data_IF_692669340446
#
_entry.id   IF_692669340446
#
_cell.length_a   1.000
_cell.length_b   1.000
_cell.length_c   1.000
_cell.angle_alpha   90.00
_cell.angle_beta   90.00
_cell.angle_gamma   90.00
#
_symmetry.space_group_name_H-M   'P 1'
#
loop_
_entity.id
_entity.type
_entity.pdbx_description
1 polymer ?
#
# COMPACT_ATOMS: atom_id res chain seq x y z
N UNK A 1 -16.42 92.89 -23.84
CA UNK A 1 -15.36 93.02 -24.70
C UNK A 1 -14.37 91.97 -24.23
N UNK A 2 -14.15 90.49 -25.64
CA UNK A 2 -13.35 89.92 -25.56
C UNK A 2 -13.49 88.34 -24.48
N UNK A 3 -13.84 87.38 -25.76
CA UNK A 3 -14.04 85.96 -25.34
C UNK A 3 -12.99 85.15 -24.82
N UNK A 4 -13.98 84.17 -23.91
CA UNK A 4 -13.52 82.84 -24.00
C UNK A 4 -14.52 81.59 -24.64
N UNK A 5 -13.16 81.15 -25.42
CA UNK A 5 -13.76 80.15 -26.52
C UNK A 5 -14.03 78.95 -25.68
N UNK A 6 -14.62 77.34 -25.65
CA UNK A 6 -15.20 76.64 -25.10
C UNK A 6 -15.31 75.54 -26.40
N UNK A 7 -14.62 74.33 -26.49
CA UNK A 7 -14.55 73.61 -27.68
C UNK A 7 -14.42 72.20 -27.14
N UNK A 8 -15.42 71.95 -27.69
CA UNK A 8 -16.14 70.68 -27.86
C UNK A 8 -15.45 69.52 -27.56
N UNK A 9 -15.21 68.26 -27.11
CA UNK A 9 -14.57 67.24 -27.34
C UNK A 9 -15.66 66.33 -27.54
N UNK A 10 -15.54 65.44 -28.52
CA UNK A 10 -15.86 64.22 -29.02
C UNK A 10 -15.26 62.57 -28.07
N UNK A 11 -15.90 62.04 -27.95
CA UNK A 11 -15.54 60.55 -27.28
C UNK A 11 -14.59 59.90 -28.37
N UNK A 12 -13.71 58.99 -28.06
CA UNK A 12 -12.96 58.31 -28.32
C UNK A 12 -13.59 57.21 -28.84
N UNK A 13 -12.88 56.15 -30.04
CA UNK A 13 -13.19 54.80 -29.73
C UNK A 13 -12.69 53.49 -29.02
N UNK A 14 -13.00 52.76 -28.52
CA UNK A 14 -13.12 51.54 -27.72
C UNK A 14 -11.45 50.56 -28.88
N UNK A 15 -10.33 50.60 -28.43
CA UNK A 15 -9.61 49.89 -29.03
C UNK A 15 -9.81 47.99 -28.75
N UNK A 16 -10.28 47.50 -29.71
CA UNK A 16 -9.87 46.04 -29.33
C UNK A 16 -8.58 45.36 -28.52
N UNK A 17 -9.47 44.19 -27.22
CA UNK A 17 -8.57 43.94 -26.48
C UNK A 17 -8.10 42.39 -27.24
N UNK A 18 -6.63 41.84 -27.56
CA UNK A 18 -5.66 41.48 -28.10
C UNK A 18 -6.00 40.38 -27.26
N UNK A 19 -6.38 39.39 -27.99
CA UNK A 19 -6.86 37.97 -26.94
C UNK A 19 -5.27 37.09 -27.32
N UNK A 20 -4.34 37.16 -26.01
CA UNK A 20 -2.69 36.98 -26.12
C UNK A 20 -3.20 34.72 -26.78
N UNK A 21 -2.67 35.09 -28.14
CA UNK A 21 -2.86 33.60 -28.58
C UNK A 21 -1.41 32.93 -28.39
N UNK A 22 -0.60 33.50 -27.34
CA UNK A 22 0.45 32.61 -27.57
C UNK A 22 0.48 31.76 -25.82
N UNK A 23 -0.31 31.49 -25.05
CA UNK A 23 -0.79 30.51 -24.21
C UNK A 23 -1.24 29.44 -24.66
N UNK A 24 -2.34 28.83 -25.74
CA UNK A 24 -2.86 28.03 -26.22
C UNK A 24 -1.97 26.60 -26.93
N UNK A 25 -1.09 27.38 -27.64
CA UNK A 25 -0.19 26.59 -28.75
C UNK A 25 1.16 25.72 -27.80
N UNK A 26 1.15 26.75 -26.80
CA UNK A 26 2.53 25.82 -26.04
C UNK A 26 1.75 24.44 -25.04
N UNK A 27 0.50 25.08 -24.65
CA UNK A 27 -0.46 23.88 -23.53
C UNK A 27 -0.47 22.82 -24.52
N UNK A 28 -1.03 23.02 -25.66
CA UNK A 28 -1.18 22.13 -26.76
C UNK A 28 -0.04 20.95 -27.41
N UNK A 29 1.24 22.20 -27.57
CA UNK A 29 2.52 21.14 -27.86
C UNK A 29 3.07 19.93 -26.79
N UNK A 30 2.99 20.84 -25.93
CA UNK A 30 3.38 20.16 -24.40
C UNK A 30 2.49 18.67 -24.69
N UNK A 31 0.78 18.75 -24.32
CA UNK A 31 -0.54 17.66 -24.74
C UNK A 31 0.02 16.47 -25.64
N UNK A 32 0.83 17.41 -26.91
CA UNK A 32 0.86 16.77 -27.87
C UNK A 32 2.39 15.64 -28.23
N UNK A 33 3.34 16.56 -27.06
CA UNK A 33 4.21 15.42 -26.80
C UNK A 33 3.96 14.76 -25.60
N UNK A 34 3.26 15.19 -24.89
CA UNK A 34 2.87 13.77 -23.56
C UNK A 34 2.34 12.62 -24.47
N UNK A 35 0.75 13.24 -25.46
CA UNK A 35 0.62 11.94 -26.25
C UNK A 35 1.50 11.15 -27.08
N UNK A 36 2.55 11.81 -27.59
CA UNK A 36 3.09 11.05 -28.26
C UNK A 36 4.39 9.91 -27.44
N UNK A 37 4.44 10.99 -26.29
CA UNK A 37 5.51 10.33 -25.07
C UNK A 37 4.44 9.00 -24.42
N UNK A 38 3.63 8.92 -24.39
CA UNK A 38 2.43 7.86 -24.25
C UNK A 38 2.47 6.82 -25.19
N UNK A 39 2.05 7.13 -26.01
CA UNK A 39 1.97 5.76 -27.62
C UNK A 39 3.45 5.37 -27.74
N UNK A 40 4.66 6.01 -27.63
CA UNK A 40 5.85 5.50 -27.90
C UNK A 40 6.36 4.98 -26.61
N UNK A 41 5.67 4.92 -25.55
CA UNK A 41 6.01 3.66 -24.50
C UNK A 41 4.85 2.77 -24.74
N UNK A 42 3.66 2.47 -25.14
CA UNK A 42 3.05 1.51 -25.05
C UNK A 42 3.30 0.69 -26.16
N UNK A 43 3.57 1.83 -27.72
CA UNK A 43 4.48 0.65 -28.55
C UNK A 43 5.53 -0.23 -27.98
N UNK A 44 6.89 0.46 -27.02
CA UNK A 44 7.74 -0.15 -27.04
C UNK A 44 7.25 -1.15 -25.53
N UNK A 45 6.42 -0.74 -25.01
CA UNK A 45 5.75 -2.23 -23.82
C UNK A 45 5.13 -3.10 -25.17
N UNK A 46 4.98 -2.84 -25.86
CA UNK A 46 3.95 -4.02 -26.82
C UNK A 46 5.11 -5.28 -27.36
N UNK A 47 6.33 -4.02 -27.85
CA UNK A 47 7.13 -4.72 -28.61
C UNK A 47 7.93 -5.46 -27.27
N UNK A 48 7.94 -5.33 -26.54
CA UNK A 48 9.02 -5.69 -25.20
C UNK A 48 8.03 -6.86 -24.87
N UNK A 49 6.87 -6.82 -24.87
CA UNK A 49 6.06 -7.87 -24.84
C UNK A 49 6.05 -9.20 -25.76
N UNK A 50 5.99 -8.66 -26.93
CA UNK A 50 6.13 -9.82 -28.26
C UNK A 50 7.29 -10.37 -27.84
N UNK A 51 8.19 -9.85 -27.38
CA UNK A 51 9.76 -10.08 -27.84
C UNK A 51 9.91 -11.27 -26.36
N UNK A 52 9.56 -10.74 -25.01
CA UNK A 52 9.01 -11.57 -23.89
C UNK A 52 8.27 -13.17 -24.13
N UNK A 53 7.63 -12.54 -24.63
CA UNK A 53 6.32 -14.22 -25.32
C UNK A 53 7.13 -15.13 -25.93
N UNK A 54 8.19 -14.26 -27.46
CA UNK A 54 8.71 -14.92 -28.55
C UNK A 54 10.32 -15.84 -27.09
N UNK A 55 10.36 -15.16 -26.59
CA UNK A 55 11.82 -15.97 -25.33
C UNK A 55 11.30 -16.86 -24.77
N UNK A 56 9.83 -16.52 -24.13
CA UNK A 56 9.34 -17.71 -23.61
C UNK A 56 9.09 -18.75 -24.56
N UNK A 57 8.45 -18.77 -25.45
CA UNK A 57 8.45 -19.60 -26.35
C UNK A 57 9.71 -20.52 -26.97
N UNK A 58 10.51 -20.06 -27.51
CA UNK A 58 11.93 -20.76 -27.28
C UNK A 58 12.50 -21.23 -26.52
N UNK A 59 12.62 -20.54 -25.01
CA UNK A 59 12.86 -21.22 -24.52
C UNK A 59 12.31 -22.80 -23.53
N UNK A 60 11.00 -22.54 -23.80
CA UNK A 60 9.92 -23.48 -23.69
C UNK A 60 10.32 -24.54 -25.01
N UNK A 61 10.33 -24.35 -26.19
CA UNK A 61 10.75 -25.38 -27.00
C UNK A 61 11.90 -25.86 -26.74
N UNK A 62 13.31 -25.33 -26.42
CA UNK A 62 14.51 -25.31 -26.05
C UNK A 62 14.13 -26.51 -25.18
N UNK A 63 13.32 -25.94 -23.95
CA UNK A 63 13.47 -26.71 -22.79
C UNK A 63 13.13 -28.46 -23.13
N UNK A 64 11.78 -28.45 -24.03
CA UNK A 64 10.95 -29.20 -24.46
C UNK A 64 11.84 -30.00 -25.51
N UNK A 65 12.64 -29.88 -26.01
CA UNK A 65 13.66 -30.68 -27.28
C UNK A 65 14.98 -31.34 -26.13
N UNK A 66 15.54 -30.51 -25.37
CA UNK A 66 16.09 -30.98 -24.22
C UNK A 66 16.08 -31.80 -23.22
N UNK A 67 14.69 -32.31 -23.27
CA UNK A 67 13.60 -32.80 -22.42
C UNK A 67 13.55 -32.33 -20.75
N UNK A 68 14.23 -31.12 -20.41
CA UNK A 68 14.28 -30.71 -19.43
C UNK A 68 12.98 -30.18 -18.73
N UNK A 69 11.67 -30.38 -19.74
CA UNK A 69 10.39 -30.47 -19.04
C UNK A 69 9.90 -31.73 -19.05
N UNK A 70 9.55 -32.14 -17.78
CA UNK A 70 9.28 -33.80 -17.24
C UNK A 70 7.71 -33.18 -18.06
N UNK A 71 7.55 -34.16 -18.67
CA UNK A 71 5.66 -35.15 -19.22
C UNK A 71 4.98 -34.19 -17.77
N UNK A 72 4.01 -33.24 -18.43
CA UNK A 72 2.91 -33.23 -17.54
C UNK A 72 2.40 -34.62 -16.73
N UNK A 73 2.85 -34.60 -14.98
CA UNK A 73 2.35 -35.81 -14.43
C UNK A 73 0.80 -35.75 -14.62
N UNK A 74 0.40 -36.59 -15.25
CA UNK A 74 -1.40 -37.43 -15.18
C UNK A 74 -1.77 -37.07 -13.73
N UNK A 75 -2.51 -35.96 -14.05
CA UNK A 75 -2.86 -35.75 -13.07
C UNK A 75 -4.54 -36.80 -12.80
N UNK A 76 -4.25 -37.51 -11.45
CA UNK A 76 -4.95 -38.80 -11.11
C UNK A 76 -6.53 -38.12 -11.06
N UNK A 77 -7.47 -38.09 -12.10
CA UNK A 77 -8.87 -37.39 -11.90
C UNK A 77 -9.41 -38.75 -11.21
N UNK A 78 -9.72 -39.92 -10.73
CA UNK A 78 -10.36 -40.81 -9.83
C UNK A 78 -11.40 -38.83 -8.70
N UNK A 79 -12.27 -40.09 -8.76
CA UNK A 79 -12.73 -39.24 -7.41
C UNK A 79 -12.42 -39.76 -6.12
N UNK A 80 -11.68 -40.43 -5.87
CA UNK A 80 -10.81 -40.73 -4.74
C UNK A 80 -9.74 -39.34 -4.37
N UNK A 81 -8.56 -39.33 -5.34
CA UNK A 81 -7.73 -38.20 -5.79
C UNK A 81 -8.10 -36.59 -5.74
N UNK A 82 -9.71 -36.54 -6.41
CA UNK A 82 -10.15 -35.15 -5.97
C UNK A 82 -10.69 -35.03 -4.80
N UNK A 83 -11.41 -36.16 -4.20
CA UNK A 83 -11.63 -35.77 -2.85
C UNK A 83 -10.47 -35.60 -1.90
N UNK A 84 -9.47 -36.34 -1.79
CA UNK A 84 -8.33 -36.59 -1.39
C UNK A 84 -7.47 -35.21 -1.48
N UNK A 85 -7.60 -34.39 -2.71
CA UNK A 85 -7.13 -32.84 -2.83
C UNK A 85 -8.13 -31.47 -2.38
N UNK A 86 -9.04 -32.13 -2.05
CA UNK A 86 -10.60 -31.11 -1.57
C UNK A 86 -10.03 -31.14 0.21
N UNK A 87 -9.95 -32.88 0.90
CA UNK A 87 -9.80 -32.76 2.02
C UNK A 87 -8.46 -31.96 2.21
N UNK A 88 -7.14 -32.32 1.33
CA UNK A 88 -5.94 -31.66 1.84
C UNK A 88 -6.11 -29.88 1.93
N UNK A 89 -6.86 -29.20 0.91
CA UNK A 89 -7.41 -28.22 0.91
C UNK A 89 -7.82 -27.13 2.07
N UNK A 90 -8.89 -28.22 2.65
CA UNK A 90 -9.40 -27.95 3.63
C UNK A 90 -8.89 -28.03 5.03
N UNK A 91 -8.40 -29.11 5.09
CA UNK A 91 -7.15 -29.22 6.13
C UNK A 91 -6.45 -28.14 6.15
N UNK A 92 -5.52 -27.58 5.31
CA UNK A 92 -4.57 -26.67 4.82
C UNK A 92 -5.25 -24.94 5.20
N UNK A 93 -6.71 -24.66 4.97
CA UNK A 93 -7.49 -23.82 5.58
C UNK A 93 -7.77 -23.60 6.65
N UNK A 94 -7.79 -24.73 7.25
CA UNK A 94 -8.21 -24.78 8.90
C UNK A 94 -6.84 -24.32 9.54
N UNK A 95 -5.61 -25.15 9.22
CA UNK A 95 -4.40 -24.76 9.85
C UNK A 95 -4.06 -23.80 9.81
N UNK A 96 -4.00 -23.14 8.62
CA UNK A 96 -3.68 -21.45 8.71
C UNK A 96 -4.61 -20.13 9.25
N UNK A 97 -5.96 -20.89 9.53
CA UNK A 97 -7.13 -20.05 10.56
C UNK A 97 -6.41 -20.48 11.59
N UNK A 98 -6.32 -21.57 12.00
CA UNK A 98 -6.01 -21.65 13.70
C UNK A 98 -4.90 -20.98 14.13
N UNK A 99 -3.70 -20.72 12.93
CA UNK A 99 -2.02 -20.11 13.54
C UNK A 99 -2.81 -19.15 13.19
N UNK A 100 -3.19 -18.55 12.62
CA UNK A 100 -3.84 -16.99 12.65
C UNK A 100 -4.66 -16.67 14.30
N UNK A 101 -5.35 -17.04 13.83
CA UNK A 101 -6.10 -17.05 15.61
C UNK A 101 -5.30 -16.83 16.89
N UNK A 102 -4.33 -17.86 16.95
CA UNK A 102 -3.07 -18.17 18.21
C UNK A 102 -1.85 -16.84 17.28
N UNK A 103 -2.24 -16.33 16.50
CA UNK A 103 -1.28 -14.90 15.88
C UNK A 103 -1.23 -13.60 16.32
N UNK A 104 -0.25 -12.81 16.24
CA UNK A 104 -0.31 -11.23 16.61
C UNK A 104 -1.65 -10.58 15.82
N UNK A 105 -2.72 -10.30 16.38
CA UNK A 105 -3.37 -8.99 16.13
C UNK A 105 -2.93 -7.95 15.42
N UNK A 106 -3.57 -7.50 14.04
CA UNK A 106 -2.83 -6.38 13.86
C UNK A 106 -4.21 -5.50 13.20
N UNK A 107 -4.66 -4.25 13.62
CA UNK A 107 -5.64 -3.48 12.97
C UNK A 107 -4.79 -2.67 11.47
N UNK A 108 -5.38 -2.19 10.92
CA UNK A 108 -5.28 -1.41 9.84
C UNK A 108 -6.82 -0.14 9.72
N UNK A 109 -6.75 1.09 10.62
CA UNK A 109 -7.20 1.85 11.05
C UNK A 109 -7.80 3.01 9.72
N UNK A 110 -8.92 2.67 9.10
CA UNK A 110 -8.97 3.24 8.33
C UNK A 110 -9.93 4.19 8.40
N UNK A 111 -10.48 4.91 9.51
CA UNK A 111 -10.95 6.43 9.88
C UNK A 111 -10.42 7.87 9.34
N UNK A 112 -9.59 7.52 8.29
CA UNK A 112 -8.59 9.03 8.10
C UNK A 112 -8.85 9.07 6.79
N UNK A 113 -10.26 8.22 6.17
CA UNK A 113 -10.63 8.40 4.31
C UNK A 113 -10.80 9.84 4.59
N UNK A 114 -11.57 11.26 4.52
CA UNK A 114 -11.80 12.29 4.52
C UNK A 114 -10.38 13.32 3.83
N UNK A 115 -9.24 12.92 4.96
CA UNK A 115 -7.59 13.42 5.03
C UNK A 115 -6.99 12.99 4.04
N UNK A 116 -7.57 12.24 2.95
CA UNK A 116 -6.60 11.46 1.53
C UNK A 116 -8.33 11.33 0.83
N UNK A 117 -6.97 12.20 -0.69
CA UNK A 117 -7.66 12.41 -2.07
C UNK A 117 -7.88 11.06 -2.86
N UNK A 118 -8.55 10.86 -3.67
CA UNK A 118 -8.68 9.29 -4.74
C UNK A 118 -7.75 8.90 -4.95
N UNK A 119 -6.55 9.22 -5.01
CA UNK A 119 -5.61 8.73 -5.42
C UNK A 119 -4.62 8.22 -4.56
N UNK A 120 -4.73 8.51 -3.19
CA UNK A 120 -4.48 8.13 -1.82
C UNK A 120 -4.97 7.37 -1.37
N UNK A 121 -6.68 7.22 -1.49
CA UNK A 121 -7.68 6.30 -1.34
C UNK A 121 -6.93 4.84 -1.95
N UNK A 122 -7.28 5.02 -3.12
CA UNK A 122 -6.87 4.22 -4.04
C UNK A 122 -5.28 3.40 -4.02
N UNK A 123 -4.27 4.40 -3.36
CA UNK A 123 -3.02 3.57 -3.12
C UNK A 123 -3.20 2.85 -1.67
N UNK A 124 -3.70 3.58 -0.78
CA UNK A 124 -4.15 2.85 0.53
C UNK A 124 -5.07 0.93 -0.06
N UNK A 125 -5.62 1.06 -0.37
CA UNK A 125 -6.61 0.05 -0.63
C UNK A 125 -5.49 -1.33 -1.13
N UNK A 126 -4.66 -0.43 -2.41
CA UNK A 126 -3.47 -1.40 -2.77
C UNK A 126 -2.21 -1.95 -1.64
N UNK A 127 -1.93 -1.19 -0.94
CA UNK A 127 -0.99 -1.11 0.32
C UNK A 127 -2.16 -2.31 1.59
N UNK A 128 -3.34 -2.46 1.71
CA UNK A 128 -4.26 -2.95 2.25
C UNK A 128 -3.95 -4.96 1.66
N UNK A 129 -4.39 -4.49 0.25
CA UNK A 129 -4.27 -5.93 -0.56
C UNK A 129 -2.41 -6.04 -0.76
N UNK A 130 -1.26 -5.49 -0.41
CA UNK A 130 -0.16 -6.25 -0.51
C UNK A 130 0.31 -7.01 0.85
N UNK A 131 -0.54 -6.50 1.77
CA UNK A 131 -0.60 -6.80 3.02
C UNK A 131 -1.04 -8.48 3.60
N UNK A 132 -2.74 -8.64 2.54
CA UNK A 132 -2.90 -9.36 2.64
C UNK A 132 -1.89 -10.70 1.92
N UNK A 133 -1.48 -10.08 0.78
CA UNK A 133 -0.47 -11.19 -0.26
C UNK A 133 0.83 -11.65 0.66
N UNK A 134 0.84 -10.70 1.66
CA UNK A 134 2.13 -11.06 3.07
C UNK A 134 1.74 -12.02 3.47
N UNK A 135 0.25 -11.83 4.23
CA UNK A 135 0.03 -12.29 5.45
C UNK A 135 -0.38 -13.71 5.13
N UNK A 136 -1.29 -13.99 4.00
CA UNK A 136 -1.32 -15.32 3.06
C UNK A 136 -0.06 -16.26 2.73
N UNK A 137 1.12 -15.79 2.95
CA UNK A 137 2.14 -16.46 2.42
C UNK A 137 2.83 -16.67 4.12
N UNK A 138 2.59 -15.86 4.69
CA UNK A 138 3.41 -16.00 6.02
C UNK A 138 3.07 -17.58 6.67
N UNK A 139 4.37 -17.97 7.28
CA UNK A 139 4.39 -19.43 7.81
C UNK A 139 3.70 -18.94 9.78
N UNK A 140 3.72 -17.58 10.16
CA UNK A 140 3.24 -17.41 11.02
C UNK A 140 1.96 -16.12 10.82
N UNK A 141 1.15 -16.49 9.95
CA UNK A 141 0.12 -15.57 9.56
C UNK A 141 -0.49 -14.99 10.97
N UNK A 142 -0.77 -13.68 11.07
CA UNK A 142 -1.22 -12.65 11.97
C UNK A 142 -3.01 -12.46 11.66
N UNK A 143 -4.08 -12.38 12.87
CA UNK A 143 -5.10 -11.97 12.80
C UNK A 143 -5.44 -10.62 12.22
N UNK A 144 -5.51 -10.09 11.25
CA UNK A 144 -5.63 -8.62 10.77
C UNK A 144 -7.04 -8.40 10.70
N UNK A 145 -7.43 -6.75 10.69
CA UNK A 145 -8.81 -6.44 10.94
C UNK A 145 -8.69 -5.16 10.46
N UNK A 146 -9.23 -4.74 9.40
CA UNK A 146 -9.58 -3.52 8.07
C UNK A 146 -10.95 -2.93 9.43
N UNK A 147 -10.36 -1.57 10.14
CA UNK A 147 -11.57 -1.37 11.05
C UNK A 147 -11.90 0.13 10.33
N UNK A 148 -13.23 0.96 10.99
CA UNK A 148 -13.67 2.02 10.40
C UNK A 148 -13.86 1.87 8.59
N UNK A 149 -13.72 0.68 8.23
CA UNK A 149 -13.64 0.47 6.64
C UNK A 149 -15.40 1.46 6.08
N UNK A 150 -15.30 1.78 5.44
CA UNK A 150 -16.28 2.90 4.47
C UNK A 150 -15.75 3.55 3.59
N UNK A 151 -16.74 4.25 3.12
CA UNK A 151 -16.27 5.22 1.81
C UNK A 151 -15.72 4.50 0.32
N UNK A 152 -14.90 5.52 -0.01
CA UNK A 152 -14.15 4.99 -1.21
C UNK A 152 -13.02 3.83 -1.06
N UNK A 153 -12.49 3.87 0.02
CA UNK A 153 -11.82 2.71 0.17
C UNK A 153 -12.49 1.46 0.23
N UNK A 154 -13.24 1.44 1.26
CA UNK A 154 -14.56 0.32 0.69
C UNK A 154 -14.72 -0.63 -0.45
N UNK A 155 -15.25 0.48 -1.17
CA UNK A 155 -15.54 0.50 -2.47
C UNK A 155 -14.45 -0.03 -3.01
N UNK A 156 -13.09 0.38 -3.13
CA UNK A 156 -11.49 -0.23 -3.83
C UNK A 156 -11.66 -1.36 -3.65
N UNK A 157 -11.80 -2.05 -2.17
CA UNK A 157 -11.03 -3.12 -1.95
C UNK A 157 -12.60 -4.16 -2.31
N UNK A 158 -13.56 -3.96 -2.18
CA UNK A 158 -14.88 -5.08 -3.18
C UNK A 158 -14.51 -4.64 -4.23
N UNK A 159 -13.70 -4.20 -5.05
CA UNK A 159 -13.37 -4.75 -6.69
C UNK A 159 -12.40 -5.61 -6.32
N UNK A 160 -11.48 -6.00 -5.83
CA UNK A 160 -10.46 -6.88 -5.70
C UNK A 160 -10.88 -8.36 -5.35
N UNK A 161 -10.50 -9.17 -6.24
CA UNK A 161 -11.17 -10.90 -6.85
C UNK A 161 -11.23 -11.30 -5.10
N UNK A 162 -11.96 -11.68 -4.95
CA UNK A 162 -11.94 -12.70 -3.14
C UNK A 162 -11.87 -11.97 -2.03
N UNK A 163 -12.02 -10.79 -2.51
CA UNK A 163 -11.89 -9.72 -0.71
C UNK A 163 -12.92 -10.13 0.64
N UNK A 164 -13.96 -10.32 -0.03
CA UNK A 164 -15.31 -11.00 1.29
C UNK A 164 -14.26 -12.76 1.76
N UNK A 165 -13.69 -12.98 0.78
CA UNK A 165 -12.71 -14.64 1.26
C UNK A 165 -11.42 -14.72 1.46
N UNK A 166 -11.10 -13.50 1.99
CA UNK A 166 -9.66 -13.34 2.66
C UNK A 166 -9.77 -13.98 4.38
N UNK A 167 -8.77 -14.91 3.91
CA UNK A 167 -8.34 -15.71 5.25
C UNK A 167 -7.60 -14.57 5.81
N UNK A 168 -8.08 -14.76 7.55
CA UNK A 168 -7.79 -13.81 8.67
C UNK A 168 -7.39 -12.27 8.14
N UNK A 169 -8.38 -11.81 7.48
CA UNK A 169 -8.65 -10.35 7.18
C UNK A 169 -10.09 -10.25 7.22
N UNK A 170 -10.32 -9.67 8.26
CA UNK A 170 -11.79 -9.28 8.63
C UNK A 170 -12.16 -7.47 8.30
N UNK A 171 -12.66 -7.45 7.65
CA UNK A 171 -13.21 -5.60 7.00
C UNK A 171 -14.28 -5.28 8.35
N UNK A 172 -14.49 -4.67 8.82
CA UNK A 172 -15.79 -4.07 9.21
C UNK A 172 -15.99 -2.34 9.36
N UNK A 173 -17.27 -2.11 9.32
CA UNK A 173 -17.36 -0.48 9.40
C UNK A 173 -17.34 0.15 11.03
N UNK A 174 -16.71 -0.83 11.84
CA UNK A 174 -16.59 -0.61 13.92
C UNK A 174 -15.42 0.36 14.04
N UNK A 175 -15.48 1.04 14.45
CA UNK A 175 -13.93 1.14 15.35
C UNK A 175 -13.11 0.35 16.09
N UNK A 176 -11.85 0.22 16.11
CA UNK A 176 -11.25 -0.74 16.51
C UNK A 176 -11.04 -0.69 18.07
N UNK A 177 -11.84 0.35 18.83
CA UNK A 177 -11.92 0.64 20.12
C UNK A 177 -13.35 -0.46 20.66
N UNK A 178 -14.35 -0.42 19.65
CA UNK A 178 -15.50 -1.18 19.79
C UNK A 178 -15.60 -2.76 20.01
N UNK A 179 -13.87 -3.19 18.72
CA UNK A 179 -14.15 -4.62 18.64
C UNK A 179 -12.89 -5.35 19.91
N UNK A 180 -11.82 -4.40 20.82
CA UNK A 180 -10.81 -4.71 21.43
C UNK A 180 -10.65 -3.57 22.71
N UNK A 181 -10.49 -4.72 23.51
CA UNK A 181 -10.63 -3.54 25.26
C UNK A 181 -9.56 -2.96 24.86
N UNK A 182 -9.18 -1.50 25.93
CA UNK A 182 -8.82 -0.30 25.56
C UNK A 182 -7.07 -1.03 26.01
N UNK A 183 -6.65 -1.41 27.05
CA UNK A 183 -5.35 -2.05 27.90
C UNK A 183 -4.98 -3.14 26.83
N UNK A 184 -5.84 -3.83 25.69
CA UNK A 184 -5.07 -4.36 24.90
C UNK A 184 -4.38 -4.18 23.67
N UNK A 185 -5.03 -2.41 23.58
CA UNK A 185 -4.59 -1.61 22.42
C UNK A 185 -3.37 -0.88 22.41
N UNK A 186 -2.36 -1.13 21.12
CA UNK A 186 -0.75 -0.23 21.08
C UNK A 186 -1.11 0.37 19.28
N UNK A 187 -1.10 1.61 19.90
CA UNK A 187 -1.05 2.14 18.34
C UNK A 187 0.18 2.37 17.89
N UNK A 188 0.70 2.11 17.03
CA UNK A 188 1.98 2.21 15.69
C UNK A 188 1.99 3.21 15.31
N UNK A 189 2.88 4.48 15.54
CA UNK A 189 3.51 5.63 15.15
C UNK A 189 4.88 5.97 15.41
N UNK A 190 5.09 6.98 14.03
CA UNK A 190 6.63 7.08 14.06
C UNK A 190 6.95 7.88 14.99
N UNK A 191 5.59 8.74 15.78
CA UNK A 191 5.56 10.16 16.66
C UNK A 191 5.94 9.80 18.55
N UNK A 192 5.79 8.55 18.00
CA UNK A 192 5.52 8.07 19.93
C UNK A 192 7.42 8.04 20.54
N UNK A 193 7.23 8.39 21.85
CA UNK A 193 8.29 8.41 22.35
C UNK A 193 8.89 7.20 22.74
N UNK A 194 7.93 5.98 22.64
CA UNK A 194 7.85 4.85 23.16
C UNK A 194 8.86 3.52 22.31
N UNK A 195 9.09 3.13 22.45
CA UNK A 195 9.81 1.96 21.21
C UNK A 195 9.44 0.64 21.18
N UNK A 196 8.75 0.23 20.70
CA UNK A 196 8.29 -1.57 20.22
C UNK A 196 9.80 -2.41 20.42
N UNK A 197 10.06 -3.49 21.49
CA UNK A 197 11.07 -4.18 21.70
C UNK A 197 10.35 -5.60 21.26
N UNK A 198 8.90 -5.96 21.68
CA UNK A 198 8.12 -7.23 20.98
C UNK A 198 6.99 -7.15 20.44
N UNK A 199 6.72 -8.32 19.91
CA UNK A 199 4.95 -8.67 20.01
C UNK A 199 4.55 -9.57 20.60
N UNK A 200 3.06 -9.49 21.25
CA UNK A 200 2.64 -10.15 22.09
C UNK A 200 1.66 -10.31 21.74
N UNK A 201 0.82 -11.59 22.40
CA UNK A 201 -0.12 -12.01 21.72
C UNK A 201 -1.62 -11.64 22.11
N UNK A 202 -1.45 -11.07 23.25
CA UNK A 202 -2.52 -10.37 24.11
C UNK A 202 -2.88 -9.05 24.06
N UNK A 203 -1.82 -8.33 23.25
CA UNK A 203 -1.95 -7.22 22.51
C UNK A 203 -2.55 -6.90 20.71
N UNK A 204 -2.95 -6.02 20.72
CA UNK A 204 -3.12 -5.57 19.10
C UNK A 204 -2.66 -4.53 19.01
N UNK A 205 -1.91 -4.32 17.93
CA UNK A 205 -1.40 -3.48 17.58
C UNK A 205 -1.97 -2.71 16.45
N UNK A 206 -2.14 -1.61 16.48
CA UNK A 206 -2.41 -0.54 15.25
C UNK A 206 -1.90 -0.15 13.89
N UNK A 207 -2.25 0.18 13.18
CA UNK A 207 -1.80 0.73 12.32
C UNK A 207 -2.41 1.72 11.60
N UNK A 208 -2.26 3.02 11.21
CA UNK A 208 -2.74 4.26 10.92
C UNK A 208 -2.99 3.73 9.44
N UNK A 209 -4.50 3.60 9.13
CA UNK A 209 -4.78 3.78 7.57
C UNK A 209 -4.70 4.66 6.40
N UNK A 210 -3.43 5.43 6.49
CA UNK A 210 -3.73 6.38 6.03
C UNK A 210 -2.24 6.82 4.57
N UNK A 211 -2.93 7.42 3.93
CA UNK A 211 -1.34 7.82 2.85
C UNK A 211 -1.47 9.39 2.85
N UNK A 212 -0.62 9.70 3.38
CA UNK A 212 -0.26 11.37 3.57
C UNK A 212 0.99 11.54 2.89
N UNK A 213 2.10 10.89 2.69
CA UNK A 213 3.62 11.41 2.41
C UNK A 213 3.98 12.07 3.82
N UNK A 214 3.55 12.13 4.77
CA UNK A 214 4.14 12.63 5.86
C UNK A 214 3.85 14.20 6.20
N UNK A 215 2.54 14.01 5.42
CA UNK A 215 2.54 15.82 5.35
C UNK A 215 1.44 16.12 6.70
N UNK A 216 0.31 14.94 7.13
CA UNK A 216 -0.06 14.97 8.38
C UNK A 216 0.49 14.36 9.35
N UNK A 217 1.64 15.57 10.11
CA UNK A 217 2.31 14.88 11.39
C UNK A 217 1.46 14.79 12.62
N UNK A 218 2.02 13.65 13.37
CA UNK A 218 1.56 13.55 14.69
C UNK A 218 0.05 12.82 14.74
N UNK A 219 -0.93 13.00 13.80
CA UNK A 219 -2.18 12.59 13.71
C UNK A 219 -2.67 11.29 14.15
N UNK A 220 -1.63 10.60 13.85
CA UNK A 220 -2.00 8.94 14.67
C UNK A 220 -1.57 8.80 15.76
N UNK A 221 -0.41 9.99 16.70
CA UNK A 221 -0.04 10.19 17.92
C UNK A 221 -1.20 10.81 18.65
N UNK A 222 -1.49 11.86 18.14
CA UNK A 222 -2.66 12.71 18.83
C UNK A 222 -3.87 11.53 19.20
N UNK A 223 -4.27 11.15 17.73
CA UNK A 223 -5.52 10.36 18.33
C UNK A 223 -5.58 9.73 19.52
N UNK A 224 -4.07 7.99 19.50
CA UNK A 224 -4.00 7.63 20.20
C UNK A 224 -3.45 8.00 21.60
N UNK A 225 -3.33 9.19 21.78
CA UNK A 225 -2.90 10.20 23.07
C UNK A 225 -4.52 10.82 23.94
N UNK A 226 -5.21 11.01 22.73
CA UNK A 226 -6.52 11.77 23.30
C UNK A 226 -7.61 10.33 24.05
N UNK A 227 -7.48 9.31 22.63
CA UNK A 227 -8.00 8.58 23.46
C UNK A 227 -7.48 7.22 25.04
N UNK A 228 -6.52 7.80 25.17
CA UNK A 228 -5.72 7.05 26.41
C UNK A 228 -5.25 5.81 26.00
N UNK A 229 -5.05 5.15 24.54
CA UNK A 229 -4.43 4.09 24.47
C UNK A 229 -2.78 4.19 24.43
N UNK A 230 -2.03 3.15 24.06
CA UNK A 230 -0.12 2.68 24.53
C UNK A 230 -0.29 3.14 23.14
N UNK A 231 1.07 4.14 22.57
CA UNK A 231 1.83 4.21 21.18
C UNK A 231 2.86 3.38 21.54
N UNK A 232 3.64 3.30 20.59
CA UNK A 232 4.66 2.73 20.28
C UNK A 232 5.15 3.15 18.89
N UNK A 233 6.78 3.77 18.64
CA UNK A 233 7.25 3.57 16.97
C UNK A 233 7.86 1.99 17.07
N UNK A 234 8.48 1.87 15.63
CA UNK A 234 9.33 0.66 15.65
C UNK A 234 10.64 1.23 16.17
N UNK A 235 11.23 0.09 15.97
CA UNK A 235 13.13 0.29 16.75
C UNK A 235 13.80 0.46 15.10
N UNK A 236 13.15 1.42 13.98
CA UNK A 236 14.34 1.35 13.37
C UNK A 236 15.39 1.90 13.41
N UNK A 237 15.54 3.33 14.37
CA UNK A 237 16.75 3.91 14.55
C UNK A 237 17.68 3.52 15.08
N UNK A 238 17.22 1.88 16.42
CA UNK A 238 18.21 1.47 16.60
C UNK A 238 19.19 0.51 15.60
N UNK A 239 18.04 0.00 15.05
CA UNK A 239 18.68 -1.30 14.22
C UNK A 239 19.27 -0.97 12.67
N UNK A 240 18.73 0.11 12.04
CA UNK A 240 18.69 0.61 10.84
C UNK A 240 19.39 1.88 10.56
N UNK A 241 20.36 1.66 9.83
CA UNK A 241 20.73 3.11 9.32
C UNK A 241 20.25 3.44 8.01
N UNK A 242 19.57 4.83 7.69
CA UNK A 242 18.65 4.96 6.58
C UNK A 242 19.35 6.44 6.29
N UNK A 243 19.90 6.68 6.40
CA UNK A 243 20.58 8.18 6.10
C UNK A 243 19.35 9.25 6.31
N UNK A 244 19.23 9.94 5.04
CA UNK A 244 18.20 10.77 4.87
C UNK A 244 16.43 10.40 4.43
N UNK A 245 16.51 8.82 4.75
CA UNK A 245 15.58 8.25 4.36
C UNK A 245 14.25 8.68 5.25
N UNK A 246 12.82 9.25 5.26
CA UNK A 246 11.72 9.13 6.14
C UNK A 246 11.89 7.69 6.79
N UNK A 247 11.45 7.98 7.71
CA UNK A 247 11.23 6.90 9.12
C UNK A 247 9.57 6.44 9.05
N UNK A 248 8.78 7.30 8.72
CA UNK A 248 7.55 6.99 8.40
C UNK A 248 7.67 6.27 7.10
N UNK A 249 7.17 4.87 7.52
CA UNK A 249 6.72 3.80 6.54
C UNK A 249 5.60 4.10 5.57
N UNK A 250 4.97 3.33 4.65
CA UNK A 250 3.68 3.03 4.03
C UNK A 250 3.05 1.77 5.01
N UNK A 251 1.73 1.80 5.10
CA UNK A 251 0.79 0.70 5.93
C UNK A 251 1.48 -0.66 5.66
N UNK A 252 1.81 -1.14 4.20
CA UNK A 252 2.12 -2.78 3.65
C UNK A 252 3.41 -2.53 4.44
N UNK A 253 4.51 -1.47 4.68
CA UNK A 253 5.71 -1.62 5.11
C UNK A 253 5.89 -2.27 6.64
N UNK A 254 5.29 -1.52 7.56
CA UNK A 254 5.04 -1.80 8.82
C UNK A 254 4.19 -2.89 8.97
N UNK A 255 3.62 -3.25 8.30
CA UNK A 255 2.47 -4.52 8.20
C UNK A 255 3.46 -5.68 8.33
N UNK A 256 4.05 -5.74 6.84
CA UNK A 256 5.57 -6.61 6.30
C UNK A 256 6.55 -6.86 7.43
N UNK A 257 6.61 -6.02 8.10
CA UNK A 257 7.64 -5.92 9.14
C UNK A 257 7.31 -6.68 10.71
N UNK A 258 5.85 -6.62 10.64
CA UNK A 258 5.67 -6.94 11.91
C UNK A 258 5.13 -8.78 11.69
N UNK A 259 4.52 -8.95 9.99
CA UNK A 259 4.86 -10.28 9.59
C UNK A 259 6.53 -11.49 9.94
N UNK A 260 7.30 -10.19 9.63
CA UNK A 260 8.58 -10.98 9.52
C UNK A 260 9.52 -11.28 10.57
N UNK A 261 8.89 -9.85 11.37
CA UNK A 261 9.27 -10.11 12.97
C UNK A 261 8.95 -11.17 13.80
N UNK A 262 7.45 -11.35 13.27
CA UNK A 262 6.71 -12.70 14.20
C UNK A 262 7.30 -13.78 13.43
N UNK A 263 7.77 -14.08 12.47
CA UNK A 263 8.75 -15.25 12.13
C UNK A 263 10.23 -15.35 12.61
N UNK A 264 10.79 -14.01 12.58
CA UNK A 264 12.42 -14.01 12.49
C UNK A 264 12.97 -14.38 14.15
N UNK A 265 12.14 -12.76 14.90
CA UNK A 265 12.17 -12.46 16.00
C UNK A 265 13.62 -11.53 15.85
N UNK A 266 13.87 -10.96 15.46
CA UNK A 266 15.10 -9.99 15.01
C UNK A 266 14.18 -8.63 13.86
N UNK A 267 14.08 -7.72 14.67
CA UNK A 267 14.00 -6.39 13.77
C UNK A 267 14.53 -5.81 13.13
N UNK A 268 16.24 -5.84 13.01
CA UNK A 268 17.05 -5.51 11.75
C UNK A 268 16.77 -6.12 10.81
N UNK A 269 16.87 -7.80 10.66
CA UNK A 269 16.71 -8.14 9.80
C UNK A 269 15.17 -8.08 9.32
N UNK A 270 13.92 -7.95 10.07
CA UNK A 270 13.07 -7.89 9.33
C UNK A 270 12.57 -6.74 8.85
N UNK A 271 13.40 -5.22 9.56
CA UNK A 271 13.58 -4.42 8.59
C UNK A 271 13.89 -4.71 7.01
N UNK A 272 15.34 -4.53 6.97
CA UNK A 272 15.74 -5.14 6.16
C UNK A 272 15.21 -5.91 4.70
N UNK A 273 14.79 -6.70 4.86
CA UNK A 273 14.30 -7.78 4.22
C UNK A 273 12.52 -6.79 3.68
N UNK A 274 12.37 -5.86 4.51
CA UNK A 274 10.72 -5.28 3.61
C UNK A 274 11.17 -4.08 3.31
N UNK A 275 12.12 -3.34 3.48
CA UNK A 275 12.50 -1.49 3.60
C UNK A 275 13.22 -2.19 1.34
N UNK A 276 12.60 -1.12 0.58
CA UNK A 276 13.43 -1.13 -0.39
C UNK A 276 14.80 -0.46 -0.54
N UNK A 277 15.32 -1.16 -1.74
CA UNK A 277 16.77 -0.68 -1.69
C UNK A 277 17.18 0.62 -2.06
N UNK A 278 16.12 1.80 -2.18
CA UNK A 278 16.23 3.12 -2.82
C UNK A 278 16.43 3.93 -1.18
N UNK A 279 15.94 2.90 -0.06
CA UNK A 279 15.68 3.53 1.14
C UNK A 279 17.18 3.36 1.76
N UNK A 280 18.04 2.54 1.30
CA UNK A 280 19.26 2.88 1.83
C UNK A 280 19.53 2.50 2.98
N UNK A 281 18.78 1.20 4.02
CA UNK A 281 18.47 1.01 4.78
C UNK A 281 20.05 -0.40 5.01
N UNK A 282 20.79 0.21 6.12
CA UNK A 282 22.04 -1.06 6.46
C UNK A 282 21.99 -1.43 8.09
N UNK A 283 22.88 -2.57 7.98
CA UNK A 283 22.80 -2.75 9.74
C UNK A 283 23.23 -1.63 9.95
N UNK A 284 23.18 -1.24 11.38
CA UNK A 284 23.82 -0.06 12.28
C UNK A 284 25.02 -1.03 13.31
N UNK A 285 26.28 -0.99 12.70
CA UNK A 285 27.59 -1.44 13.30
C UNK A 285 27.59 -1.21 14.74
N UNK A 286 27.48 -1.96 15.84
CA UNK A 286 27.34 -1.86 16.77
C UNK A 286 29.04 -1.05 16.91
N UNK A 287 29.07 0.24 17.93
CA UNK A 287 30.38 1.12 18.39
C UNK A 287 30.61 0.48 19.77
#
# INVERSE_FOLDING_TARGET
MVDISASTKQPEPEQPVAVDEKSSGEDAKKLSKRAMRKEKRRLQSEERKAVKKLKRKEQQRVKKANGLIPPPKELDMSEEAVQRRKDRAIARREAYLMAAEEGVKVVIDCEFEEEMNEKEKKSLSQQIMFSYGVNRKSRTPMNAYITSLHGDIRKNLEKISGFHEWQAFTGTSKSYMDLFKKESLVYLTADSPNTITKLSRDKVYIIGGIVDRNRLKGITYEKAVEQGIETAKLPLDTVVEMGSATRVLTVNHVFEILAQFSEIKDWAQATLSTLPSRKGAHLKLEK
#
